data_IF_950751021690
#
_entry.id   IF_950751021690
#
_cell.length_a   1.000
_cell.length_b   1.000
_cell.length_c   1.000
_cell.angle_alpha   90.00
_cell.angle_beta   90.00
_cell.angle_gamma   90.00
#
_symmetry.space_group_name_H-M   'P 1'
#
loop_
_entity.id
_entity.type
_entity.pdbx_description
1 polymer ?
#
# COMPACT_ATOMS: atom_id res chain seq x y z
N UNK A 1 -52.26 43.55 99.33
CA UNK A 1 -51.26 43.09 98.71
C UNK A 1 -51.32 42.91 97.20
N UNK A 2 -50.64 43.63 96.46
CA UNK A 2 -50.00 43.79 94.87
C UNK A 2 -49.36 42.79 94.95
N UNK A 3 -49.30 41.91 94.07
CA UNK A 3 -48.17 41.06 93.34
C UNK A 3 -48.11 41.43 91.93
N UNK A 4 -46.94 41.55 91.46
CA UNK A 4 -46.26 42.45 90.15
C UNK A 4 -45.31 41.21 89.56
N UNK A 5 -46.41 40.58 88.08
CA UNK A 5 -45.50 39.94 87.41
C UNK A 5 -45.08 40.65 85.94
N UNK A 6 -43.41 40.37 86.08
CA UNK A 6 -43.48 40.90 85.11
C UNK A 6 -43.39 40.27 84.18
N UNK A 7 -43.60 40.36 82.81
CA UNK A 7 -43.52 39.49 81.50
C UNK A 7 -42.90 40.42 80.57
N UNK A 8 -42.05 39.39 80.11
CA UNK A 8 -40.94 39.91 78.92
C UNK A 8 -41.43 39.14 77.87
N UNK A 9 -41.95 39.88 76.91
CA UNK A 9 -42.21 39.38 75.38
C UNK A 9 -41.29 39.72 74.79
N UNK A 10 -40.82 38.97 73.97
CA UNK A 10 -39.70 39.12 72.76
C UNK A 10 -40.49 39.03 71.42
N UNK A 11 -40.48 39.78 70.88
CA UNK A 11 -41.25 40.02 69.28
C UNK A 11 -40.59 38.79 68.24
N UNK A 12 -39.15 38.29 68.84
CA UNK A 12 -38.53 37.78 67.93
C UNK A 12 -38.29 36.37 68.54
N UNK A 13 -38.29 35.47 67.62
CA UNK A 13 -38.15 33.83 67.32
C UNK A 13 -36.38 33.47 67.05
N UNK A 14 -36.00 33.16 67.92
CA UNK A 14 -34.43 32.61 67.69
C UNK A 14 -34.41 31.21 66.94
N UNK A 15 -34.36 30.50 66.23
CA UNK A 15 -35.02 29.04 65.89
C UNK A 15 -32.99 28.26 66.16
N UNK A 16 -33.50 26.78 66.13
CA UNK A 16 -32.48 25.90 66.53
C UNK A 16 -33.35 24.67 65.94
N UNK A 17 -32.60 24.15 64.74
CA UNK A 17 -33.40 23.06 64.61
C UNK A 17 -35.41 22.85 63.91
N UNK A 18 -35.11 23.87 64.15
CA UNK A 18 -36.58 24.12 63.78
C UNK A 18 -37.47 24.17 64.68
N UNK A 19 -36.92 24.52 66.15
CA UNK A 19 -37.68 24.58 66.92
C UNK A 19 -36.99 26.41 67.61
N UNK A 20 -38.35 27.12 68.11
CA UNK A 20 -37.63 28.38 68.98
C UNK A 20 -37.11 27.89 70.18
N UNK A 21 -35.57 28.45 70.57
CA UNK A 21 -35.05 27.90 71.73
C UNK A 21 -35.95 28.09 73.12
N UNK A 22 -36.93 29.62 72.50
CA UNK A 22 -37.38 30.00 74.44
C UNK A 22 -38.48 29.53 74.23
N UNK A 23 -39.77 29.32 73.07
CA UNK A 23 -40.88 29.34 73.43
C UNK A 23 -41.67 27.79 72.77
N UNK A 24 -40.62 26.82 72.07
CA UNK A 24 -40.22 25.89 71.50
C UNK A 24 -41.75 25.84 69.75
N UNK A 25 -41.88 27.03 69.53
CA UNK A 25 -42.95 26.86 68.23
C UNK A 25 -41.68 26.64 66.76
N UNK A 26 -42.63 26.36 66.33
CA UNK A 26 -41.65 25.33 65.47
C UNK A 26 -41.68 26.49 64.10
N UNK A 27 -40.14 26.45 63.19
CA UNK A 27 -40.03 27.74 62.49
C UNK A 27 -41.06 26.88 61.38
N UNK A 28 -41.59 27.95 60.45
CA UNK A 28 -41.95 27.90 59.51
C UNK A 28 -41.31 27.22 57.76
N UNK A 29 -40.20 28.17 58.10
CA UNK A 29 -39.79 28.11 57.10
C UNK A 29 -38.12 26.95 57.52
N UNK A 30 -38.73 26.24 58.53
CA UNK A 30 -37.43 24.95 58.64
C UNK A 30 -37.47 23.63 57.66
N UNK A 31 -36.48 23.38 57.42
CA UNK A 31 -36.34 22.02 56.64
C UNK A 31 -35.37 21.05 57.05
N UNK A 32 -35.76 20.08 58.03
CA UNK A 32 -35.09 19.16 57.98
C UNK A 32 -33.99 18.75 57.11
N UNK A 33 -33.06 18.60 57.88
CA UNK A 33 -32.15 17.72 56.61
C UNK A 33 -31.92 16.21 56.53
N UNK A 34 -31.83 15.99 55.18
CA UNK A 34 -32.53 14.26 54.95
C UNK A 34 -31.68 13.78 55.15
N UNK A 35 -32.21 12.48 55.49
CA UNK A 35 -31.76 11.16 55.96
C UNK A 35 -30.27 10.27 54.94
N UNK A 36 -29.47 10.34 55.29
CA UNK A 36 -28.34 9.31 53.89
C UNK A 36 -28.73 8.19 53.87
N UNK A 37 -29.00 7.56 52.56
CA UNK A 37 -29.43 6.20 52.43
C UNK A 37 -28.65 5.29 51.19
N UNK A 38 -27.79 4.45 51.67
CA UNK A 38 -27.12 3.67 50.71
C UNK A 38 -27.41 2.82 49.75
N UNK A 39 -28.98 2.23 50.05
CA UNK A 39 -29.40 1.52 48.75
C UNK A 39 -30.40 2.26 47.98
N UNK A 40 -30.30 3.47 47.88
CA UNK A 40 -30.66 4.06 47.12
C UNK A 40 -30.14 3.78 44.97
N UNK A 41 -31.11 3.19 44.33
CA UNK A 41 -30.79 3.02 43.16
C UNK A 41 -29.82 3.83 42.09
N UNK A 42 -29.19 3.73 41.48
CA UNK A 42 -28.04 4.37 40.71
C UNK A 42 -28.86 4.89 39.49
N UNK A 43 -28.13 6.16 39.05
CA UNK A 43 -28.69 6.36 37.69
C UNK A 43 -28.91 6.31 36.44
N UNK A 44 -29.17 5.83 35.26
CA UNK A 44 -29.19 5.43 33.83
C UNK A 44 -28.52 6.61 33.27
N UNK A 45 -27.57 6.41 31.66
CA UNK A 45 -27.10 6.88 31.35
C UNK A 45 -27.53 6.65 29.53
N UNK A 46 -28.30 7.83 29.05
CA UNK A 46 -28.07 7.98 27.83
C UNK A 46 -27.56 8.92 26.73
N UNK A 47 -26.56 8.44 25.52
CA UNK A 47 -26.35 8.97 25.13
C UNK A 47 -26.65 9.39 23.86
N UNK A 48 -26.47 11.08 23.38
CA UNK A 48 -27.24 11.93 22.67
C UNK A 48 -26.57 12.16 21.85
N UNK A 49 -27.40 12.22 20.50
CA UNK A 49 -27.16 13.25 19.51
C UNK A 49 -26.70 14.97 19.78
N UNK A 50 -26.44 15.81 19.16
CA UNK A 50 -26.66 16.99 18.91
C UNK A 50 -28.31 17.60 18.64
N UNK A 51 -28.68 17.18 18.00
CA UNK A 51 -30.33 17.07 18.15
C UNK A 51 -31.12 16.80 19.15
N UNK A 52 -30.83 16.42 20.05
CA UNK A 52 -31.07 15.66 21.47
C UNK A 52 -31.81 14.06 21.29
N UNK A 53 -31.91 13.71 19.75
CA UNK A 53 -32.11 12.13 19.43
C UNK A 53 -31.64 10.84 19.88
N UNK A 54 -31.74 9.92 20.05
CA UNK A 54 -30.99 9.40 20.95
C UNK A 54 -29.69 8.90 19.80
N UNK A 55 -28.65 8.64 20.76
CA UNK A 55 -27.27 8.06 19.64
C UNK A 55 -26.74 6.77 20.01
N UNK A 56 -26.30 6.12 19.24
CA UNK A 56 -25.76 5.16 19.05
C UNK A 56 -24.02 5.36 19.43
N UNK A 57 -23.77 6.04 20.64
CA UNK A 57 -22.83 6.50 21.01
C UNK A 57 -21.68 5.78 22.54
N UNK A 58 -22.81 5.00 22.61
CA UNK A 58 -21.89 4.51 23.77
C UNK A 58 -20.53 2.84 23.52
N UNK A 59 -19.68 3.08 23.80
CA UNK A 59 -18.75 2.27 23.85
C UNK A 59 -18.79 1.57 25.05
N UNK A 60 -17.59 0.52 25.60
CA UNK A 60 -17.28 -0.37 26.47
C UNK A 60 -16.67 0.91 27.60
N UNK A 61 -16.90 0.37 28.86
CA UNK A 61 -16.52 0.48 30.02
C UNK A 61 -16.81 2.53 30.38
N UNK A 62 -17.96 2.97 29.77
CA UNK A 62 -18.35 4.28 30.63
C UNK A 62 -17.20 5.07 28.82
N UNK A 63 -16.95 4.91 27.89
CA UNK A 63 -16.30 5.46 26.86
C UNK A 63 -17.60 5.66 25.78
N UNK A 64 -17.49 7.24 25.55
CA UNK A 64 -18.88 7.38 24.51
C UNK A 64 -18.00 8.18 23.42
N UNK A 65 -18.59 8.46 22.25
CA UNK A 65 -18.00 9.02 21.19
C UNK A 65 -19.31 10.45 20.51
N UNK A 66 -19.92 10.24 21.59
CA UNK A 66 -20.97 11.46 21.38
C UNK A 66 -20.43 12.75 23.00
N UNK A 67 -20.64 13.86 22.68
CA UNK A 67 -20.60 14.58 23.83
C UNK A 67 -21.50 14.48 24.94
N UNK A 68 -22.70 14.31 24.15
CA UNK A 68 -23.97 14.85 25.04
C UNK A 68 -24.68 13.73 25.83
N UNK A 69 -24.90 13.78 27.19
CA UNK A 69 -25.10 12.50 27.67
C UNK A 69 -26.28 12.79 28.72
N UNK A 70 -27.51 12.07 28.64
CA UNK A 70 -28.68 12.70 29.75
C UNK A 70 -28.43 11.45 30.93
N UNK A 71 -28.16 12.18 31.79
CA UNK A 71 -28.33 11.36 33.34
C UNK A 71 -30.05 11.06 33.55
N UNK A 72 -30.36 10.03 34.11
CA UNK A 72 -31.65 9.99 34.59
C UNK A 72 -32.19 8.91 36.01
N UNK A 73 -32.40 9.82 37.04
CA UNK A 73 -32.80 9.52 38.14
C UNK A 73 -33.73 8.13 37.96
N UNK A 74 -33.51 7.56 39.06
CA UNK A 74 -34.27 6.24 39.38
C UNK A 74 -36.07 6.98 39.76
N UNK A 75 -36.85 6.59 39.49
CA UNK A 75 -38.03 6.56 39.92
C UNK A 75 -38.48 6.88 41.38
N UNK A 76 -38.83 8.35 41.21
CA UNK A 76 -39.14 8.59 42.71
C UNK A 76 -38.01 9.60 43.40
N UNK A 77 -36.71 9.70 42.48
CA UNK A 77 -35.70 10.29 42.90
C UNK A 77 -35.33 11.85 42.10
N UNK A 78 -34.55 12.52 42.15
CA UNK A 78 -34.08 13.60 41.68
C UNK A 78 -33.12 13.60 41.76
N UNK A 79 -31.67 14.16 40.55
CA UNK A 79 -30.19 14.64 40.71
C UNK A 79 -30.11 16.23 41.16
N UNK A 80 -29.16 16.09 41.98
CA UNK A 80 -28.81 16.94 42.66
C UNK A 80 -27.13 17.64 42.75
N UNK A 81 -26.50 18.41 42.18
CA UNK A 81 -25.15 18.50 42.46
C UNK A 81 -24.94 19.03 43.87
N UNK A 82 -26.03 19.86 44.68
CA UNK A 82 -25.62 19.85 45.73
C UNK A 82 -27.05 19.65 46.92
N UNK A 83 -27.05 18.98 47.89
CA UNK A 83 -27.81 18.45 48.82
C UNK A 83 -28.74 19.83 49.49
N UNK A 84 -27.81 20.71 49.86
CA UNK A 84 -27.88 21.83 50.43
C UNK A 84 -29.13 23.39 49.50
N UNK A 85 -28.34 23.14 48.48
CA UNK A 85 -29.57 23.74 47.12
C UNK A 85 -30.59 23.66 47.04
N UNK A 86 -31.77 24.49 47.63
CA UNK A 86 -33.20 24.76 47.50
C UNK A 86 -33.55 24.68 46.06
N UNK A 87 -32.58 25.06 44.97
CA UNK A 87 -33.05 24.81 43.67
C UNK A 87 -32.05 24.09 42.30
N UNK A 88 -32.82 24.08 41.70
CA UNK A 88 -32.83 22.83 40.78
C UNK A 88 -32.84 20.84 41.66
N UNK A 89 -34.38 20.81 41.38
CA UNK A 89 -34.17 19.21 41.55
C UNK A 89 -34.91 18.83 40.04
N UNK A 90 -34.14 18.04 39.47
CA UNK A 90 -34.65 17.14 38.26
C UNK A 90 -34.57 16.00 38.31
N UNK A 91 -35.43 15.32 37.78
CA UNK A 91 -35.43 13.62 37.18
C UNK A 91 -34.43 13.44 36.36
N UNK A 92 -33.42 14.42 35.50
CA UNK A 92 -33.05 14.29 34.52
C UNK A 92 -32.03 15.55 34.27
N UNK A 93 -30.62 15.28 34.00
CA UNK A 93 -30.02 16.14 33.87
C UNK A 93 -29.04 15.75 32.73
N UNK A 94 -29.07 16.91 31.80
CA UNK A 94 -28.20 16.27 30.66
C UNK A 94 -27.12 17.44 30.89
N UNK A 95 -26.00 16.92 30.61
CA UNK A 95 -24.16 17.08 30.72
C UNK A 95 -23.29 16.94 29.34
N UNK A 96 -22.80 17.92 28.95
CA UNK A 96 -21.55 18.00 28.15
C UNK A 96 -20.24 17.55 28.67
N UNK A 97 -19.60 16.68 27.74
CA UNK A 97 -18.50 16.00 27.80
C UNK A 97 -17.41 16.85 27.33
N UNK A 98 -16.27 16.79 28.13
CA UNK A 98 -14.87 17.07 27.18
C UNK A 98 -14.02 16.07 26.73
N UNK A 99 -13.35 15.98 26.19
CA UNK A 99 -12.37 15.14 25.15
C UNK A 99 -11.33 14.93 26.26
N UNK A 100 -11.83 13.20 26.33
CA UNK A 100 -10.94 12.80 27.57
C UNK A 100 -11.37 12.17 28.91
N UNK A 101 -11.29 12.30 29.83
CA UNK A 101 -11.90 11.84 31.58
C UNK A 101 -12.20 13.32 32.11
N UNK A 102 -14.00 12.58 32.09
CA UNK A 102 -14.74 13.38 32.58
C UNK A 102 -15.63 12.96 34.38
N UNK A 103 -15.57 13.76 34.98
CA UNK A 103 -15.57 13.02 36.43
C UNK A 103 -16.80 13.82 36.64
N UNK A 104 -18.29 13.35 37.09
CA UNK A 104 -19.29 13.20 37.47
C UNK A 104 -19.62 13.29 38.86
N UNK A 105 -19.97 14.43 39.85
CA UNK A 105 -20.41 14.29 41.13
C UNK A 105 -21.77 14.88 41.22
N UNK A 106 -22.35 13.85 41.67
CA UNK A 106 -24.34 14.12 42.09
C UNK A 106 -24.78 13.09 43.26
N UNK A 107 -25.75 13.91 44.11
CA UNK A 107 -26.26 13.10 44.99
C UNK A 107 -28.21 12.63 44.25
N UNK A 108 -28.56 11.70 44.49
CA UNK A 108 -30.25 11.44 44.45
C UNK A 108 -30.73 11.90 45.68
N UNK A 109 -31.69 12.32 45.85
CA UNK A 109 -32.49 13.13 46.42
C UNK A 109 -34.01 12.51 46.29
N UNK A 110 -34.72 11.77 47.02
CA UNK A 110 -36.07 11.58 47.35
C UNK A 110 -37.22 12.95 46.97
N UNK A 111 -38.46 12.38 46.25
CA UNK A 111 -38.95 13.68 46.01
C UNK A 111 -39.53 13.93 47.31
N UNK A 112 -39.81 13.49 48.24
CA UNK A 112 -40.45 13.71 49.72
C UNK A 112 -39.27 14.55 50.17
N UNK A 113 -38.16 14.86 49.99
CA UNK A 113 -37.12 15.24 50.49
C UNK A 113 -36.25 15.01 52.29
N UNK A 114 -36.55 13.70 52.21
CA UNK A 114 -36.46 13.19 53.57
C UNK A 114 -35.02 12.23 53.88
N UNK A 115 -34.93 11.83 52.60
CA UNK A 115 -33.74 10.45 52.17
C UNK A 115 -32.85 11.42 50.99
N UNK A 116 -31.60 11.06 50.69
CA UNK A 116 -30.34 11.60 49.88
C UNK A 116 -29.80 10.67 49.89
N UNK A 117 -29.00 10.19 48.88
CA UNK A 117 -28.06 9.47 48.39
C UNK A 117 -26.64 9.80 49.42
N UNK A 118 -25.55 9.29 49.72
CA UNK A 118 -24.21 9.50 49.52
C UNK A 118 -23.84 10.45 48.17
N UNK A 119 -22.81 11.15 48.26
CA UNK A 119 -22.18 11.28 47.13
C UNK A 119 -21.70 10.57 46.20
N UNK A 120 -21.96 10.67 45.18
CA UNK A 120 -21.91 9.37 44.07
C UNK A 120 -20.66 10.23 42.97
N UNK A 121 -20.02 9.54 42.57
CA UNK A 121 -18.81 10.09 41.33
C UNK A 121 -19.03 8.50 40.30
N UNK A 122 -19.33 9.72 38.80
CA UNK A 122 -19.48 8.66 38.20
C UNK A 122 -17.87 8.92 37.21
N UNK A 123 -17.10 8.00 36.41
CA UNK A 123 -16.16 8.15 35.46
C UNK A 123 -16.81 8.25 34.19
N UNK A 124 -17.02 9.28 33.12
CA UNK A 124 -17.02 8.99 31.73
C UNK A 124 -15.92 9.54 30.77
N UNK A 125 -15.75 8.74 29.81
CA UNK A 125 -14.99 8.95 28.97
C UNK A 125 -15.56 9.35 27.54
N UNK A 126 -15.07 10.71 26.90
CA UNK A 126 -15.15 11.07 25.87
C UNK A 126 -13.99 10.71 24.42
N UNK A 127 -14.22 10.13 23.38
CA UNK A 127 -13.43 9.93 22.51
C UNK A 127 -14.28 9.83 21.29
N UNK A 128 -14.01 10.87 20.35
CA UNK A 128 -14.26 11.29 19.17
C UNK A 128 -13.46 10.99 17.83
N UNK A 129 -12.28 10.58 18.21
CA UNK A 129 -11.28 10.21 17.45
C UNK A 129 -11.43 8.82 16.40
N UNK A 130 -11.34 8.45 15.18
CA UNK A 130 -11.08 7.27 15.38
C UNK A 130 -9.58 7.25 14.79
N UNK A 131 -9.07 5.82 15.63
CA UNK A 131 -7.83 5.09 15.45
C UNK A 131 -7.12 5.23 13.86
N UNK A 132 -6.01 6.32 14.18
CA UNK A 132 -5.32 6.47 12.81
C UNK A 132 -4.49 5.28 12.17
N UNK A 133 -4.64 5.30 11.28
CA UNK A 133 -3.18 3.75 10.48
C UNK A 133 -2.25 4.43 9.26
N UNK A 134 -1.43 4.19 10.36
CA UNK A 134 0.12 4.73 9.12
C UNK A 134 0.80 3.63 9.00
N UNK A 135 0.96 3.89 7.43
CA UNK A 135 2.08 2.88 6.68
C UNK A 135 1.38 1.72 5.61
N UNK A 136 -0.19 2.10 5.64
CA UNK A 136 -1.06 1.38 4.74
C UNK A 136 -1.05 2.17 3.79
N UNK A 137 -2.32 1.83 2.78
CA UNK A 137 -2.99 2.84 1.96
C UNK A 137 -4.00 2.08 1.67
N UNK A 138 -5.66 2.57 1.10
CA UNK A 138 -6.29 2.11 0.53
C UNK A 138 -6.12 1.26 -0.24
N UNK A 139 -6.70 0.46 -0.89
CA UNK A 139 -6.57 -0.26 -1.86
C UNK A 139 -4.79 -0.96 -2.75
N UNK A 140 -4.36 -0.68 -2.24
CA UNK A 140 -3.11 -0.87 -2.38
C UNK A 140 -1.99 -2.67 -1.70
N UNK A 141 -1.49 -2.88 -3.03
CA UNK A 141 -1.01 -4.18 -3.61
C UNK A 141 0.36 -4.11 -3.02
N UNK A 142 0.54 -5.03 -1.90
CA UNK A 142 2.20 -5.01 -1.77
C UNK A 142 2.58 -6.27 -1.94
N UNK A 143 4.28 -6.76 -2.09
CA UNK A 143 4.75 -7.53 -2.67
C UNK A 143 5.12 -8.26 -1.44
N UNK A 144 5.69 -7.80 -0.45
CA UNK A 144 6.17 -8.34 0.68
C UNK A 144 5.36 -7.92 1.74
N UNK A 145 5.75 -8.69 2.83
CA UNK A 145 5.11 -8.55 4.22
C UNK A 145 5.39 -6.60 4.71
N UNK A 146 4.26 -6.17 5.42
CA UNK A 146 4.41 -4.95 5.41
C UNK A 146 3.93 -4.37 6.99
N UNK A 147 4.83 -3.54 7.72
CA UNK A 147 4.73 -3.17 8.57
C UNK A 147 3.94 -1.70 8.52
N UNK A 148 3.40 -1.71 9.97
CA UNK A 148 2.03 -0.40 10.08
C UNK A 148 1.98 -0.10 11.44
N UNK A 149 2.06 1.10 12.05
CA UNK A 149 1.92 1.74 13.05
C UNK A 149 -0.06 1.98 13.43
N UNK A 150 -0.60 1.92 14.37
CA UNK A 150 -1.63 2.61 14.62
C UNK A 150 -1.09 3.55 16.41
N UNK A 151 -2.03 4.84 15.75
CA UNK A 151 -1.87 6.23 16.63
C UNK A 151 -3.36 5.90 17.03
N UNK A 152 -3.68 5.42 18.57
CA UNK A 152 -4.66 5.66 19.14
C UNK A 152 -4.39 5.03 20.77
N UNK A 153 -4.59 5.90 21.79
CA UNK A 153 -4.04 5.24 23.29
C UNK A 153 -5.54 4.14 23.61
N UNK A 154 -6.54 4.62 23.26
CA UNK A 154 -7.91 3.45 23.76
C UNK A 154 -8.18 2.49 23.10
N UNK A 155 -7.47 2.09 22.58
CA UNK A 155 -7.23 0.82 21.60
C UNK A 155 -7.69 -0.32 21.43
N UNK A 156 -9.51 -0.54 21.17
CA UNK A 156 -9.85 -1.89 21.47
C UNK A 156 -9.69 -2.84 20.81
N UNK A 157 -8.77 -4.21 21.17
CA UNK A 157 -7.76 -4.96 19.68
C UNK A 157 -9.46 -6.09 19.80
N UNK A 158 -9.92 -6.00 21.06
CA UNK A 158 -11.27 -7.08 21.24
C UNK A 158 -12.69 -6.51 20.52
N UNK A 159 -12.95 -5.39 20.04
CA UNK A 159 -13.71 -5.33 19.13
C UNK A 159 -13.19 -5.01 17.99
N UNK A 160 -11.99 -4.83 17.61
CA UNK A 160 -10.81 -4.95 16.60
C UNK A 160 -11.25 -5.94 15.60
N UNK A 161 -11.41 -6.38 14.56
CA UNK A 161 -11.73 -6.94 13.50
C UNK A 161 -10.18 -7.17 12.28
N UNK A 162 -9.43 -8.01 13.33
CA UNK A 162 -7.53 -8.09 12.89
C UNK A 162 -7.84 -9.08 12.19
N UNK A 163 -7.29 -9.85 10.77
CA UNK A 163 -7.25 -10.90 9.96
C UNK A 163 -5.83 -11.45 10.57
N UNK A 164 -6.14 -13.35 10.86
CA UNK A 164 -5.04 -13.69 11.25
C UNK A 164 -3.72 -13.45 10.51
N UNK A 165 -3.25 -13.32 9.62
CA UNK A 165 -2.57 -12.90 8.44
C UNK A 165 -2.12 -11.57 9.05
N UNK A 166 -2.54 -11.05 10.06
CA UNK A 166 -1.76 -10.20 10.91
C UNK A 166 -1.52 -9.77 11.99
N UNK A 167 -0.08 -9.63 12.45
CA UNK A 167 0.27 -9.98 14.07
C UNK A 167 0.68 -8.51 14.51
N UNK A 168 0.57 -8.74 16.00
CA UNK A 168 1.39 -7.15 16.47
C UNK A 168 2.57 -7.54 16.87
N UNK A 169 3.75 -6.71 16.97
CA UNK A 169 4.88 -6.63 17.35
C UNK A 169 5.49 -6.61 18.54
N UNK A 170 6.37 -6.64 19.52
CA UNK A 170 6.87 -6.26 20.40
C UNK A 170 6.69 -4.84 20.92
N UNK A 171 6.67 -4.19 19.62
CA UNK A 171 7.13 -3.05 19.35
C UNK A 171 5.90 -1.81 19.87
N UNK A 172 4.65 -2.55 19.49
CA UNK A 172 3.01 -2.12 19.67
C UNK A 172 3.02 -1.70 17.93
N UNK A 173 3.76 -1.92 16.82
CA UNK A 173 3.58 -2.03 15.77
C UNK A 173 2.72 -3.56 15.22
N UNK A 174 2.15 -3.52 14.00
CA UNK A 174 1.65 -4.73 13.38
C UNK A 174 2.28 -5.06 11.86
N UNK A 175 2.45 -5.98 11.61
CA UNK A 175 2.49 -7.05 9.84
C UNK A 175 1.98 -7.24 10.12
N UNK A 176 1.59 -7.21 8.62
CA UNK A 176 0.40 -7.54 7.49
C UNK A 176 1.12 -8.62 6.77
N UNK A 177 1.17 -10.03 6.74
CA UNK A 177 1.80 -10.87 5.75
C UNK A 177 1.01 -11.42 4.67
N UNK A 178 1.48 -12.10 3.76
CA UNK A 178 1.29 -12.41 2.29
C UNK A 178 0.16 -13.72 2.68
N UNK A 179 -1.09 -13.11 2.08
CA UNK A 179 -2.34 -14.24 2.29
C UNK A 179 -2.83 -14.01 0.64
N UNK A 180 -4.05 -14.68 0.33
CA UNK A 180 -4.89 -14.96 -1.03
C UNK A 180 -6.05 -13.57 -0.82
N UNK A 181 -6.04 -12.98 -1.56
CA UNK A 181 -6.98 -12.15 -1.50
C UNK A 181 -6.89 -10.83 -0.82
N UNK A 182 -8.11 -9.92 -0.70
CA UNK A 182 -7.69 -8.65 0.02
C UNK A 182 -8.17 -9.07 1.23
N UNK A 183 -7.03 -8.27 2.00
CA UNK A 183 -7.24 -8.10 3.88
C UNK A 183 -7.97 -7.12 4.18
N UNK A 184 -9.34 -7.21 5.45
CA UNK A 184 -9.52 -6.09 5.56
C UNK A 184 -9.22 -5.85 6.90
N UNK A 185 -8.76 -4.54 7.42
CA UNK A 185 -8.35 -4.73 8.58
C UNK A 185 -9.17 -3.17 9.09
N UNK A 186 -10.17 -3.48 10.17
CA UNK A 186 -10.88 -3.11 11.45
C UNK A 186 -10.40 -2.61 12.49
N UNK A 187 -10.24 -1.34 12.88
CA UNK A 187 -9.92 -0.94 14.16
C UNK A 187 -10.74 -0.66 14.69
N UNK A 188 -10.87 -0.74 15.94
CA UNK A 188 -11.84 0.33 17.26
C UNK A 188 -11.24 0.55 18.46
N UNK A 189 -11.63 1.74 18.67
CA UNK A 189 -11.21 2.46 20.02
C UNK A 189 -12.11 1.53 20.92
N UNK A 190 -11.80 2.35 22.69
CA UNK A 190 -13.34 1.72 23.70
C UNK A 190 -14.22 2.41 23.11
N UNK A 191 -13.98 3.99 22.46
CA UNK A 191 -15.80 4.38 22.77
C UNK A 191 -16.41 4.13 21.28
N UNK A 192 -16.03 3.27 20.73
CA UNK A 192 -16.60 2.80 19.37
C UNK A 192 -16.19 3.22 18.20
N UNK A 193 -15.73 4.44 17.92
CA UNK A 193 -15.08 5.08 16.66
C UNK A 193 -14.07 3.61 16.05
N UNK A 194 -14.19 3.81 14.76
CA UNK A 194 -13.65 2.84 13.61
C UNK A 194 -13.19 3.28 12.38
N UNK A 195 -12.36 2.49 12.26
CA UNK A 195 -11.27 3.07 10.69
C UNK A 195 -10.89 1.32 10.45
N UNK A 196 -11.46 1.36 8.87
CA UNK A 196 -11.03 0.94 8.40
C UNK A 196 -10.18 0.48 7.11
N UNK A 197 -9.30 0.20 6.20
CA UNK A 197 -8.11 -0.31 5.65
C UNK A 197 -8.19 -1.74 4.71
N UNK A 198 -8.37 -1.72 3.21
CA UNK A 198 -8.22 -2.52 2.61
C UNK A 198 -7.11 -2.97 1.67
N UNK A 199 -6.36 -3.74 1.89
CA UNK A 199 -5.11 -3.92 1.23
C UNK A 199 -4.76 -5.39 0.77
N UNK A 200 -3.76 -5.79 0.01
CA UNK A 200 -3.73 -6.82 -0.54
C UNK A 200 -2.07 -7.51 -0.32
N UNK A 201 -1.84 -8.40 0.20
CA UNK A 201 -0.46 -8.58 0.44
C UNK A 201 -0.22 -9.86 -0.25
N UNK A 202 0.88 -9.98 -1.18
CA UNK A 202 0.83 -11.19 -2.41
C UNK A 202 1.79 -11.89 -1.71
N UNK A 203 3.17 -11.50 -1.28
CA UNK A 203 4.76 -12.17 -1.37
C UNK A 203 5.33 -12.25 -2.41
N UNK A 204 4.83 -11.86 -3.85
CA UNK A 204 5.46 -12.26 -4.72
C UNK A 204 5.44 -10.67 -5.71
N UNK A 205 6.38 -10.43 -6.32
CA UNK A 205 6.90 -9.16 -7.52
C UNK A 205 5.94 -9.76 -8.46
N UNK A 206 5.62 -9.33 -9.73
CA UNK A 206 4.55 -8.83 -10.82
C UNK A 206 5.79 -8.07 -11.73
N UNK A 207 6.96 -8.49 -12.53
CA UNK A 207 7.37 -7.58 -13.51
C UNK A 207 6.65 -7.64 -14.93
N UNK A 208 6.91 -6.72 -15.24
CA UNK A 208 6.76 -6.06 -17.02
C UNK A 208 7.94 -5.01 -16.86
N UNK A 209 8.46 -5.37 -18.15
CA UNK A 209 9.96 -4.63 -18.66
C UNK A 209 10.49 -3.90 -17.73
N UNK A 210 10.48 -5.39 -16.47
CA UNK A 210 11.57 -5.05 -15.72
C UNK A 210 11.52 -4.23 -14.09
N UNK A 211 10.39 -3.99 -14.49
CA UNK A 211 9.31 -3.26 -13.19
C UNK A 211 8.50 -4.21 -12.84
N UNK A 212 8.56 -4.05 -11.52
CA UNK A 212 7.35 -4.50 -10.82
C UNK A 212 5.84 -3.55 -10.84
N UNK A 213 4.74 -4.23 -11.85
CA UNK A 213 3.77 -3.51 -11.75
C UNK A 213 2.92 -3.06 -10.30
N UNK A 214 3.31 -3.89 -9.45
CA UNK A 214 2.22 -3.21 -8.10
C UNK A 214 3.21 -2.00 -7.48
N UNK A 215 4.41 -2.52 -6.84
CA UNK A 215 5.45 -1.77 -6.07
C UNK A 215 6.74 -1.23 -6.41
N UNK A 216 6.97 -1.03 -8.11
CA UNK A 216 7.63 -0.32 -9.01
C UNK A 216 9.00 -0.98 -8.49
N UNK A 217 9.16 -1.69 -7.68
CA UNK A 217 10.74 -2.42 -7.42
C UNK A 217 11.16 -3.18 -8.86
N UNK A 218 12.74 -2.90 -8.99
CA UNK A 218 13.19 -3.08 -10.27
C UNK A 218 13.53 -5.04 -10.55
N UNK A 219 13.38 -5.75 -11.10
CA UNK A 219 14.06 -7.11 -11.46
C UNK A 219 15.18 -6.97 -11.84
N UNK A 220 15.58 -7.48 -10.86
CA UNK A 220 17.19 -8.16 -10.49
C UNK A 220 18.31 -8.85 -12.08
N UNK A 221 16.80 -9.49 -12.76
CA UNK A 221 17.53 -10.50 -13.49
C UNK A 221 16.68 -9.90 -14.76
N UNK A 222 16.21 -8.56 -15.05
CA UNK A 222 15.70 -7.86 -16.36
C UNK A 222 16.75 -7.56 -17.14
N UNK A 223 16.82 -7.95 -18.54
CA UNK A 223 18.07 -7.27 -19.33
C UNK A 223 16.78 -6.61 -20.43
N UNK A 224 17.16 -5.82 -20.35
CA UNK A 224 16.47 -4.58 -21.39
C UNK A 224 16.67 -5.36 -23.08
N UNK A 225 16.01 -5.79 -23.89
CA UNK A 225 16.01 -6.20 -25.49
C UNK A 225 17.14 -5.08 -25.87
N UNK A 226 17.77 -5.29 -26.87
CA UNK A 226 19.28 -4.97 -27.52
C UNK A 226 18.20 -3.81 -28.63
N UNK A 227 18.22 -2.38 -28.54
CA UNK A 227 17.91 -1.52 -29.43
C UNK A 227 18.43 -1.54 -31.12
N UNK A 228 17.65 -2.20 -31.75
CA UNK A 228 17.69 -2.35 -33.36
C UNK A 228 18.62 -0.82 -33.58
N UNK A 229 19.54 -0.56 -34.92
CA UNK A 229 20.24 0.09 -35.00
C UNK A 229 20.90 -0.34 -36.87
N UNK A 230 20.84 0.86 -37.59
CA UNK A 230 21.58 0.83 -38.47
C UNK A 230 22.70 1.09 -39.02
N UNK A 231 23.21 1.84 -37.72
CA UNK A 231 24.45 2.21 -37.34
C UNK A 231 25.65 1.43 -37.52
N UNK A 232 25.77 -0.07 -37.05
CA UNK A 232 26.35 -0.64 -36.52
C UNK A 232 27.35 -1.12 -38.08
N UNK A 233 28.68 -0.99 -37.72
CA UNK A 233 29.86 -1.29 -38.78
C UNK A 233 28.89 -2.66 -39.69
N UNK A 234 29.71 -3.10 -40.56
CA UNK A 234 29.72 -4.63 -41.42
C UNK A 234 30.65 -5.22 -40.90
N UNK A 235 30.48 -6.48 -40.48
CA UNK A 235 30.83 -7.43 -40.39
C UNK A 235 32.27 -8.26 -42.07
N UNK A 236 33.58 -8.18 -41.80
CA UNK A 236 34.42 -8.20 -42.63
C UNK A 236 34.44 -9.61 -42.91
N UNK A 237 34.23 -9.79 -44.33
CA UNK A 237 34.50 -12.01 -45.27
C UNK A 237 36.12 -11.53 -45.11
N UNK A 238 36.40 -12.93 -45.17
CA UNK A 238 38.04 -13.35 -45.78
C UNK A 238 38.29 -12.53 -47.22
N UNK A 239 39.32 -11.96 -47.38
CA UNK A 239 39.45 -11.41 -48.86
C UNK A 239 39.63 -12.28 -50.03
N UNK A 240 38.32 -11.79 -51.06
CA UNK A 240 37.95 -12.69 -51.90
C UNK A 240 39.68 -12.78 -52.96
N UNK A 241 39.51 -14.02 -53.73
CA UNK A 241 41.05 -14.60 -54.09
C UNK A 241 41.09 -13.51 -55.58
N UNK A 242 39.75 -13.33 -55.96
CA UNK A 242 39.62 -12.65 -57.50
C UNK A 242 39.16 -11.46 -57.65
N UNK A 243 38.37 -11.43 -58.72
CA UNK A 243 38.13 -9.96 -58.79
C UNK A 243 36.85 -9.57 -58.54
N UNK A 244 36.22 -8.91 -57.28
CA UNK A 244 34.71 -8.90 -57.40
C UNK A 244 34.02 -9.84 -56.71
N UNK A 245 33.77 -9.78 -55.35
CA UNK A 245 34.00 -11.00 -54.27
C UNK A 245 33.74 -12.17 -54.74
N UNK A 246 34.53 -12.70 -56.04
CA UNK A 246 34.35 -13.89 -56.34
C UNK A 246 36.01 -14.72 -55.32
N UNK A 247 35.55 -15.54 -54.92
CA UNK A 247 36.39 -17.11 -54.10
C UNK A 247 36.50 -17.96 -54.97
N UNK A 248 37.92 -18.63 -54.88
CA UNK A 248 38.27 -20.23 -55.56
C UNK A 248 38.07 -21.16 -54.34
N UNK A 249 37.69 -20.86 -52.97
CA UNK A 249 37.63 -21.65 -52.25
C UNK A 249 36.35 -21.57 -51.70
N UNK A 250 35.58 -22.58 -51.18
CA UNK A 250 34.07 -22.47 -51.20
C UNK A 250 33.56 -22.83 -49.65
N UNK A 251 34.66 -22.28 -48.70
CA UNK A 251 35.07 -22.06 -46.88
C UNK A 251 35.42 -20.00 -46.78
N UNK A 252 34.50 -19.43 -46.35
CA UNK A 252 34.75 -17.95 -45.68
C UNK A 252 34.28 -17.83 -44.95
N UNK A 253 35.15 -17.13 -43.95
CA UNK A 253 34.87 -16.61 -42.62
C UNK A 253 34.42 -15.04 -42.75
N UNK A 254 33.51 -14.54 -42.35
CA UNK A 254 32.75 -13.53 -41.66
C UNK A 254 33.19 -13.13 -40.36
N UNK A 255 34.03 -12.28 -40.21
CA UNK A 255 34.25 -11.60 -38.97
C UNK A 255 33.30 -10.44 -38.35
N UNK A 256 33.23 -10.12 -37.27
CA UNK A 256 32.56 -9.56 -36.52
C UNK A 256 33.60 -8.39 -36.21
N UNK A 257 33.32 -6.73 -36.51
CA UNK A 257 33.66 -5.53 -35.92
C UNK A 257 34.19 -5.79 -34.65
N UNK A 258 34.67 -5.28 -33.88
CA UNK A 258 35.64 -5.50 -32.17
C UNK A 258 34.72 -4.42 -31.69
N UNK A 259 33.92 -5.49 -30.69
CA UNK A 259 33.04 -4.91 -29.87
C UNK A 259 31.80 -5.35 -30.04
N UNK A 260 31.62 -6.66 -30.86
CA UNK A 260 30.25 -6.96 -31.62
C UNK A 260 30.67 -8.59 -31.43
N UNK A 261 29.98 -9.27 -31.11
CA UNK A 261 29.33 -10.77 -31.34
C UNK A 261 28.53 -10.62 -32.69
N UNK A 262 28.52 -11.75 -33.60
CA UNK A 262 27.63 -12.34 -35.01
C UNK A 262 27.44 -13.59 -34.83
N UNK A 263 26.38 -13.68 -35.55
CA UNK A 263 24.75 -14.77 -35.79
C UNK A 263 24.15 -14.61 -37.04
N UNK A 264 23.36 -15.65 -37.10
CA UNK A 264 22.78 -16.17 -38.74
C UNK A 264 21.26 -15.77 -38.22
N UNK A 265 21.12 -15.39 -36.99
CA UNK A 265 19.65 -15.09 -36.26
C UNK A 265 19.56 -13.51 -35.49
N UNK A 266 18.45 -13.12 -35.69
CA UNK A 266 18.25 -11.73 -34.75
C UNK A 266 17.49 -11.96 -33.62
N UNK A 267 17.60 -13.20 -33.33
CA UNK A 267 17.01 -13.71 -31.75
C UNK A 267 18.16 -13.60 -30.72
N UNK A 268 18.07 -12.34 -29.97
CA UNK A 268 19.41 -11.99 -28.86
C UNK A 268 19.16 -13.54 -28.01
N UNK A 269 18.54 -14.51 -27.74
CA UNK A 269 18.55 -15.35 -26.76
C UNK A 269 19.26 -16.56 -27.30
N UNK A 270 19.37 -16.57 -28.62
CA UNK A 270 20.44 -17.31 -29.12
C UNK A 270 21.86 -17.06 -29.80
N UNK A 271 21.76 -15.78 -29.79
CA UNK A 271 22.68 -14.83 -30.21
C UNK A 271 23.79 -15.81 -29.98
N UNK A 272 24.06 -16.23 -28.78
CA UNK A 272 26.09 -16.44 -28.61
C UNK A 272 26.80 -15.50 -28.19
N UNK A 273 28.01 -16.07 -28.32
CA UNK A 273 29.45 -15.10 -28.25
C UNK A 273 30.13 -14.98 -28.90
N UNK A 274 29.86 -15.75 -30.69
CA UNK A 274 30.74 -16.43 -31.34
C UNK A 274 31.19 -14.64 -32.20
N UNK A 275 32.82 -14.13 -32.43
CA UNK A 275 32.87 -13.25 -33.32
C UNK A 275 33.40 -13.13 -34.47
N UNK A 276 32.70 -14.51 -34.75
CA UNK A 276 33.05 -15.27 -36.29
C UNK A 276 32.02 -15.98 -36.85
N UNK A 277 31.73 -16.18 -37.87
CA UNK A 277 31.50 -17.26 -38.57
C UNK A 277 31.96 -17.82 -39.66
N UNK A 278 32.28 -19.34 -39.55
CA UNK A 278 32.24 -20.08 -40.94
C UNK A 278 31.28 -20.23 -41.96
N UNK A 279 31.17 -20.21 -42.87
CA UNK A 279 30.44 -20.48 -44.13
C UNK A 279 31.03 -20.72 -45.41
N UNK A 280 29.90 -22.11 -45.72
CA UNK A 280 30.04 -22.61 -46.54
C UNK A 280 29.67 -22.20 -48.21
N UNK A 281 29.95 -22.09 -49.38
CA UNK A 281 29.59 -21.48 -50.65
C UNK A 281 28.73 -21.84 -51.25
N UNK A 282 28.16 -22.06 -52.03
CA UNK A 282 27.39 -23.20 -53.24
C UNK A 282 27.92 -22.28 -54.62
N UNK A 283 28.43 -23.22 -55.57
CA UNK A 283 28.36 -22.54 -56.57
C UNK A 283 27.85 -21.33 -57.21
N UNK A 284 27.98 -20.16 -57.36
CA UNK A 284 27.81 -18.94 -58.36
C UNK A 284 27.76 -18.31 -57.08
N UNK A 285 26.32 -17.22 -57.17
CA UNK A 285 25.89 -16.36 -56.17
C UNK A 285 25.54 -16.99 -54.67
N UNK A 286 26.16 -16.36 -53.63
CA UNK A 286 25.58 -16.60 -52.28
C UNK A 286 25.01 -15.15 -51.66
N UNK A 287 24.00 -15.60 -51.34
CA UNK A 287 23.41 -14.32 -50.34
C UNK A 287 23.50 -14.43 -49.02
N UNK A 288 23.81 -14.37 -47.86
CA UNK A 288 24.07 -14.69 -46.90
C UNK A 288 23.90 -13.73 -45.69
N UNK A 289 22.87 -14.04 -44.91
CA UNK A 289 22.36 -12.61 -44.01
C UNK A 289 22.81 -12.97 -42.03
N UNK A 290 23.17 -11.74 -42.41
CA UNK A 290 23.74 -12.22 -40.66
C UNK A 290 23.33 -11.11 -40.10
N UNK A 291 23.51 -10.68 -38.48
CA UNK A 291 23.42 -9.98 -37.03
C UNK A 291 24.36 -9.46 -36.47
N UNK A 292 24.62 -8.80 -35.99
CA UNK A 292 25.48 -8.31 -35.27
C UNK A 292 25.10 -7.75 -33.76
N UNK A 293 25.78 -8.33 -32.52
CA UNK A 293 24.86 -7.88 -31.12
C UNK A 293 26.57 -7.02 -30.96
N UNK A 294 26.06 -5.88 -29.53
CA UNK A 294 26.88 -5.42 -29.17
C UNK A 294 27.14 -6.44 -28.08
N UNK A 295 28.41 -6.31 -27.51
CA UNK A 295 29.22 -7.37 -26.72
C UNK A 295 28.68 -6.55 -25.19
N UNK A 296 28.20 -5.76 -25.18
CA UNK A 296 27.61 -5.07 -23.98
C UNK A 296 25.74 -5.69 -23.65
N UNK A 297 25.67 -6.25 -25.11
CA UNK A 297 23.88 -6.38 -24.99
C UNK A 297 23.27 -5.54 -25.54
N UNK A 298 23.23 -3.99 -25.95
CA UNK A 298 22.31 -3.22 -25.95
C UNK A 298 21.86 -2.73 -27.31
N UNK A 299 22.55 -2.98 -28.37
CA UNK A 299 22.58 -2.88 -29.66
C UNK A 299 22.63 -3.98 -30.70
N UNK A 300 21.26 -4.28 -31.44
CA UNK A 300 21.69 -5.20 -32.05
C UNK A 300 21.56 -4.47 -33.79
N UNK A 301 22.15 -4.91 -34.83
CA UNK A 301 22.31 -4.24 -35.85
C UNK A 301 20.82 -5.04 -36.73
N UNK A 302 20.20 -4.17 -37.69
CA UNK A 302 19.76 -4.39 -38.31
C UNK A 302 19.63 -5.63 -39.62
N UNK A 303 18.89 -6.11 -40.05
CA UNK A 303 19.50 -7.39 -41.32
C UNK A 303 20.17 -6.80 -42.26
N UNK A 304 21.67 -7.81 -41.81
CA UNK A 304 22.95 -7.16 -43.17
C UNK A 304 23.02 -8.53 -43.91
N UNK A 305 23.85 -7.86 -45.21
CA UNK A 305 23.39 -9.28 -46.11
C UNK A 305 25.07 -8.63 -46.57
N UNK A 306 25.97 -10.25 -46.79
CA UNK A 306 26.65 -10.67 -47.79
C UNK A 306 26.89 -11.47 -48.80
N UNK A 307 27.19 -10.45 -50.13
CA UNK A 307 27.33 -11.34 -51.36
C UNK A 307 28.53 -11.88 -51.40
N UNK A 308 28.65 -13.15 -51.63
CA UNK A 308 29.59 -13.58 -52.11
C UNK A 308 29.30 -14.88 -53.06
N UNK A 309 30.41 -14.48 -54.11
CA UNK A 309 30.16 -15.57 -55.64
C UNK A 309 31.90 -16.60 -55.35
N UNK A 310 31.52 -17.68 -55.43
CA UNK A 310 32.61 -18.94 -55.48
C UNK A 310 31.69 -19.50 -57.15
N UNK A 311 33.31 -19.76 -57.38
CA UNK A 311 33.12 -20.38 -58.70
C UNK A 311 34.65 -21.69 -59.09
N UNK A 312 34.64 -22.54 -58.77
CA UNK A 312 36.06 -23.79 -58.69
C UNK A 312 35.67 -24.36 -59.92
N UNK A 313 35.10 -24.00 -60.84
CA UNK A 313 34.98 -24.73 -62.50
C UNK A 313 35.79 -23.84 -63.50
N UNK A 314 36.86 -24.74 -63.74
CA UNK A 314 37.55 -24.26 -64.77
C UNK A 314 37.31 -23.97 -65.78
N UNK A 315 37.73 -22.64 -67.07
CA UNK A 315 36.56 -22.84 -68.31
C UNK A 315 37.33 -23.60 -68.96
N UNK A 316 36.19 -24.07 -70.06
CA UNK A 316 36.71 -25.34 -71.17
C UNK A 316 36.99 -24.66 -72.55
N UNK A 317 37.85 -25.22 -72.39
CA UNK A 317 38.75 -24.82 -74.01
C UNK A 317 38.42 -26.09 -75.15
N UNK A 318 37.76 -25.82 -76.18
CA UNK A 318 37.04 -26.69 -77.05
C UNK A 318 37.49 -26.32 -78.75
N UNK A 319 37.15 -27.68 -79.74
CA UNK A 319 37.34 -27.04 -80.46
C UNK A 319 39.38 -27.01 -81.57
N UNK A 320 39.69 -27.01 -80.13
CA UNK A 320 41.24 -27.37 -80.29
C UNK A 320 42.21 -28.39 -79.35
N UNK A 321 42.93 -28.70 -79.68
CA UNK A 321 44.18 -30.25 -78.80
C UNK A 321 45.24 -29.55 -78.24
N UNK A 322 45.44 -29.76 -77.23
CA UNK A 322 46.72 -29.11 -76.62
C UNK A 322 48.02 -29.87 -77.68
N UNK A 323 49.23 -28.95 -77.74
CA UNK A 323 50.45 -29.23 -78.27
C UNK A 323 50.02 -29.41 -79.47
N UNK A 324 48.76 -29.35 -80.43
CA UNK A 324 48.20 -29.76 -81.81
C UNK A 324 49.00 -28.64 -82.75
N UNK A 325 49.79 -28.92 -83.93
CA UNK A 325 49.96 -28.02 -85.13
C UNK A 325 48.62 -28.22 -85.92
N UNK A 326 48.09 -26.98 -85.93
CA UNK A 326 46.94 -26.60 -87.12
C UNK A 326 47.44 -26.19 -88.56
N UNK A 327 47.05 -26.62 -89.86
CA UNK A 327 47.68 -26.05 -91.12
C UNK A 327 46.86 -24.90 -91.58
N UNK A 328 45.67 -25.25 -91.16
CA UNK A 328 44.40 -24.03 -91.85
C UNK A 328 43.74 -23.10 -90.28
N UNK A 329 43.31 -22.42 -90.34
CA UNK A 329 42.68 -21.49 -89.56
C UNK A 329 41.31 -22.48 -88.88
N UNK A 330 41.62 -22.40 -87.53
CA UNK A 330 40.77 -23.32 -86.69
C UNK A 330 40.09 -22.85 -85.72
N UNK A 331 39.01 -22.72 -85.61
CA UNK A 331 38.31 -21.98 -84.46
C UNK A 331 37.99 -22.95 -82.77
N UNK A 332 38.74 -21.90 -81.97
CA UNK A 332 38.35 -22.52 -80.50
C UNK A 332 37.29 -21.16 -79.85
N UNK A 333 36.89 -22.68 -78.69
CA UNK A 333 35.93 -21.84 -78.20
C UNK A 333 35.85 -22.26 -76.43
N UNK A 334 36.14 -20.86 -75.81
CA UNK A 334 36.45 -21.07 -74.60
C UNK A 334 35.04 -20.76 -73.72
N UNK A 335 34.23 -21.93 -73.05
CA UNK A 335 32.88 -21.26 -72.44
C UNK A 335 33.11 -21.80 -70.28
N UNK A 336 32.26 -20.97 -69.95
CA UNK A 336 32.64 -20.33 -68.78
C UNK A 336 31.60 -19.50 -68.03
N UNK A 337 30.77 -19.55 -67.48
CA UNK A 337 29.89 -18.87 -66.86
C UNK A 337 29.61 -17.71 -66.28
N UNK A 338 31.21 -17.50 -65.89
CA UNK A 338 31.62 -16.57 -65.42
C UNK A 338 33.25 -16.26 -65.79
N UNK A 339 33.52 -15.81 -66.86
CA UNK A 339 34.76 -15.55 -67.95
C UNK A 339 34.60 -14.24 -67.72
N UNK A 340 36.08 -13.37 -67.31
CA UNK A 340 36.13 -12.36 -67.03
C UNK A 340 37.60 -11.97 -68.17
N UNK A 341 38.48 -12.66 -68.37
CA UNK A 341 39.04 -12.60 -69.49
C UNK A 341 39.79 -13.28 -70.27
N UNK A 342 39.77 -13.46 -71.30
CA UNK A 342 40.96 -14.35 -71.97
C UNK A 342 42.21 -13.51 -72.75
N UNK A 343 42.81 -14.30 -72.40
CA UNK A 343 44.80 -14.06 -73.40
C UNK A 343 45.50 -14.88 -74.31
N UNK A 344 45.37 -14.42 -75.56
CA UNK A 344 45.61 -15.37 -76.34
C UNK A 344 47.19 -14.76 -76.56
N UNK A 345 48.38 -15.86 -76.57
CA UNK A 345 50.07 -15.22 -76.81
C UNK A 345 50.22 -13.92 -75.69
N UNK A 346 49.74 -14.44 -74.67
CA UNK A 346 49.98 -13.63 -73.36
C UNK A 346 50.44 -12.08 -73.63
N UNK A 347 49.09 -11.26 -74.50
CA UNK A 347 48.43 -10.29 -74.89
C UNK A 347 46.74 -10.48 -74.42
#
# INVERSE_FOLDING_TARGET
NMTTVNVIVNNGHTFSEGKCLICDASDPDYVPEPTEDTNIPDITLKALNEDGTAADGQGTDGWYRTKYITLTAPEGYNIVENPYARLRRMPTLDIELEEGENEIEYYLIKEDNKTISELRTRKLYLDTKAPQINGLEEGKVYCEAVTFSVVEENLDLESSNIPESVSQNSDGSFTASPTAGVQEIVLRDKAGNETSVHITVNGTHAFEDGVCVHCGASDPNYKAPAVQSNDVPDAVPTTPDAAGNWYRKNTIKLTAPTGYYISQTSDESSFGTATSLDLTLNEGENKITYYLLSTDGKVISTEKTLTANFDQTAPVISGVEGKKTYCEATTLTISDANLVQVTVNGT
#
